data_IF_708302026793
#
_entry.id   IF_708302026793
#
_cell.length_a   1.000
_cell.length_b   1.000
_cell.length_c   1.000
_cell.angle_alpha   90.00
_cell.angle_beta   90.00
_cell.angle_gamma   90.00
#
_symmetry.space_group_name_H-M   'P 1'
#
loop_
_entity.id
_entity.type
_entity.pdbx_description
1 polymer ?
#
# COMPACT_ATOMS: atom_id res chain seq x y z
N UNK A 1 9.28 -19.90 55.20
CA UNK A 1 9.30 -19.78 53.97
C UNK A 1 9.34 -18.40 53.05
N UNK A 2 9.96 -18.97 52.10
CA UNK A 2 10.49 -17.79 51.21
C UNK A 2 9.55 -17.49 50.24
N UNK A 3 9.26 -16.30 49.98
CA UNK A 3 8.19 -16.16 49.08
C UNK A 3 8.40 -16.51 47.44
N UNK A 4 7.42 -17.23 46.43
CA UNK A 4 7.90 -17.41 45.58
C UNK A 4 8.71 -16.55 44.82
N UNK A 5 9.75 -17.10 44.54
CA UNK A 5 10.63 -16.14 43.10
C UNK A 5 9.41 -15.61 41.54
N UNK A 6 8.96 -14.32 41.95
CA UNK A 6 8.20 -14.09 40.67
C UNK A 6 9.38 -13.93 39.46
N UNK A 7 8.96 -14.40 38.52
CA UNK A 7 9.89 -14.24 36.93
C UNK A 7 8.93 -14.11 35.76
N UNK A 8 8.99 -13.02 34.99
CA UNK A 8 8.27 -13.60 33.65
C UNK A 8 8.82 -14.30 32.97
N UNK A 9 8.08 -14.22 31.84
CA UNK A 9 7.65 -15.26 30.62
C UNK A 9 9.11 -14.88 29.99
N UNK A 10 9.71 -15.72 29.14
CA UNK A 10 10.81 -15.32 28.21
C UNK A 10 10.10 -13.86 27.32
N UNK A 11 11.06 -13.09 26.80
CA UNK A 11 10.74 -11.60 25.94
C UNK A 11 10.38 -12.25 24.67
N UNK A 12 9.19 -11.61 24.14
CA UNK A 12 8.51 -12.24 22.51
C UNK A 12 9.23 -11.19 21.72
N UNK A 13 10.22 -10.50 20.99
CA UNK A 13 10.31 -9.65 20.40
C UNK A 13 9.94 -9.39 18.98
N UNK A 14 9.04 -10.97 18.89
CA UNK A 14 8.31 -10.41 17.42
C UNK A 14 6.64 -9.90 18.09
N UNK A 15 6.48 -10.27 19.37
CA UNK A 15 5.31 -9.71 19.89
C UNK A 15 4.81 -9.02 21.18
N UNK A 16 5.61 -7.99 21.44
CA UNK A 16 6.25 -7.46 21.94
C UNK A 16 4.84 -6.81 23.25
N UNK A 17 3.60 -6.10 22.10
CA UNK A 17 2.13 -6.22 22.96
C UNK A 17 1.34 -7.10 23.19
N UNK A 18 1.74 -8.56 23.04
CA UNK A 18 0.85 -9.60 23.46
C UNK A 18 1.55 -10.50 24.78
N UNK A 19 2.89 -9.77 24.81
CA UNK A 19 4.10 -10.23 25.60
C UNK A 19 3.70 -9.36 27.40
N UNK A 20 3.71 -8.43 26.95
CA UNK A 20 3.03 -7.05 27.82
C UNK A 20 1.95 -7.24 28.59
N UNK A 21 0.96 -7.56 27.76
CA UNK A 21 -0.14 -8.33 28.43
C UNK A 21 -0.27 -9.85 29.38
N UNK A 22 0.52 -10.30 28.86
CA UNK A 22 0.77 -11.60 29.80
C UNK A 22 1.99 -11.67 30.94
N UNK A 23 2.64 -10.54 30.40
CA UNK A 23 3.29 -10.19 31.84
C UNK A 23 2.33 -9.13 32.84
N UNK A 24 1.44 -8.69 32.38
CA UNK A 24 0.23 -7.86 34.12
C UNK A 24 -0.57 -8.65 34.07
N UNK A 25 -1.20 -9.88 33.19
CA UNK A 25 -1.39 -11.21 34.09
C UNK A 25 -1.08 -11.38 34.94
N UNK A 26 0.48 -11.87 34.88
CA UNK A 26 1.42 -12.33 35.42
C UNK A 26 1.77 -11.48 37.05
N UNK A 27 1.34 -10.41 36.52
CA UNK A 27 1.65 -9.05 37.83
C UNK A 27 0.56 -9.11 38.39
N UNK A 28 -0.84 -9.40 38.12
CA UNK A 28 -2.15 -9.13 39.04
C UNK A 28 -2.14 -10.74 39.28
N UNK A 29 -1.91 -11.85 38.89
CA UNK A 29 -2.10 -13.16 39.50
C UNK A 29 -1.03 -12.95 40.89
N UNK A 30 -0.20 -13.03 40.95
CA UNK A 30 0.98 -12.47 42.03
C UNK A 30 1.56 -11.49 42.96
N UNK A 31 -0.17 -10.71 42.90
CA UNK A 31 -0.34 -9.03 43.24
C UNK A 31 0.84 -8.36 43.43
N UNK A 32 1.89 -8.45 42.49
CA UNK A 32 2.79 -7.39 41.89
C UNK A 32 2.05 -6.38 41.68
N UNK A 33 1.80 -4.96 42.98
CA UNK A 33 1.28 -4.08 42.40
C UNK A 33 2.14 -2.48 42.56
N UNK A 34 3.18 -2.79 43.31
CA UNK A 34 4.61 -1.92 43.37
C UNK A 34 4.87 -1.77 41.86
N UNK A 35 4.87 -0.48 40.55
CA UNK A 35 4.81 -0.18 40.28
C UNK A 35 6.38 -0.38 39.92
N UNK A 36 7.14 -0.01 40.56
CA UNK A 36 8.67 -0.29 40.68
C UNK A 36 9.27 -1.85 40.63
N UNK A 37 8.55 -2.35 41.45
CA UNK A 37 8.57 -4.10 41.47
C UNK A 37 8.40 -4.29 39.88
N UNK A 38 7.18 -4.24 39.50
CA UNK A 38 6.66 -4.35 37.90
C UNK A 38 8.01 -4.08 36.86
N UNK A 39 8.79 -2.73 36.78
CA UNK A 39 9.26 -2.08 35.70
C UNK A 39 10.53 -3.15 36.23
N UNK A 40 11.37 -3.38 37.16
CA UNK A 40 12.13 -4.40 37.45
C UNK A 40 12.22 -5.46 37.23
N UNK A 41 11.17 -6.21 37.05
CA UNK A 41 10.86 -7.52 36.70
C UNK A 41 11.16 -7.42 34.97
N UNK A 42 10.52 -6.47 34.16
CA UNK A 42 10.55 -6.47 33.02
C UNK A 42 11.94 -6.15 32.46
N UNK A 43 12.59 -5.73 33.26
CA UNK A 43 13.94 -4.90 32.70
C UNK A 43 14.67 -6.21 33.25
N UNK A 44 14.72 -7.31 33.68
CA UNK A 44 15.15 -8.52 34.30
C UNK A 44 14.96 -10.04 32.87
N UNK A 45 13.68 -9.82 32.50
CA UNK A 45 13.35 -10.36 31.38
C UNK A 45 14.18 -10.25 30.04
N UNK A 46 14.04 -8.45 29.58
CA UNK A 46 14.47 -8.21 28.39
C UNK A 46 15.38 -8.06 28.09
N UNK A 47 15.73 -8.57 26.51
CA UNK A 47 17.37 -9.07 26.52
C UNK A 47 18.48 -7.24 26.23
N UNK A 48 19.52 -8.06 26.71
CA UNK A 48 20.38 -6.83 26.56
C UNK A 48 20.31 -5.25 25.69
N UNK A 49 19.76 -5.69 24.05
CA UNK A 49 19.35 -4.83 23.27
C UNK A 49 18.52 -4.00 23.27
N UNK A 50 17.36 -4.20 24.28
CA UNK A 50 16.31 -3.35 25.18
C UNK A 50 17.19 -2.37 26.58
N UNK A 51 18.29 -2.50 26.95
CA UNK A 51 18.53 -2.47 28.08
C UNK A 51 19.11 -0.42 27.82
N UNK A 52 19.51 -0.55 26.60
CA UNK A 52 19.92 0.87 26.38
C UNK A 52 18.86 1.84 26.45
N UNK A 53 17.14 1.84 26.40
CA UNK A 53 16.19 2.00 26.90
C UNK A 53 15.94 2.49 28.25
N UNK A 54 16.65 2.40 29.13
CA UNK A 54 16.27 2.37 30.42
C UNK A 54 17.37 3.85 30.54
N UNK A 55 16.58 4.48 30.98
CA UNK A 55 17.40 5.61 31.43
C UNK A 55 17.71 5.28 32.64
N UNK A 56 18.85 5.77 33.37
CA UNK A 56 19.80 5.79 35.00
C UNK A 56 18.25 6.27 35.52
N UNK A 57 17.92 7.64 34.96
CA UNK A 57 16.82 8.18 35.23
C UNK A 57 15.74 7.44 36.20
N UNK A 58 15.13 6.38 35.45
CA UNK A 58 14.52 5.56 35.36
C UNK A 58 14.71 4.63 36.63
N UNK A 59 16.06 4.24 37.29
CA UNK A 59 16.14 3.75 38.38
C UNK A 59 16.49 4.75 39.90
N UNK A 60 16.20 6.39 39.60
CA UNK A 60 16.41 7.34 40.60
C UNK A 60 14.63 6.62 41.18
N UNK A 61 14.54 7.17 42.91
CA UNK A 61 13.34 7.25 43.45
C UNK A 61 12.43 8.33 43.13
N UNK A 62 12.51 8.68 41.60
CA UNK A 62 11.99 10.28 41.83
C UNK A 62 10.67 10.18 40.46
N UNK A 63 10.96 9.08 39.93
CA UNK A 63 9.76 8.37 38.97
C UNK A 63 8.62 7.59 40.06
N UNK A 64 7.21 8.31 39.67
CA UNK A 64 6.28 8.23 40.20
C UNK A 64 5.47 6.72 39.58
N UNK A 65 5.37 6.21 38.47
CA UNK A 65 5.18 5.35 37.74
C UNK A 65 6.41 4.66 36.61
N UNK A 66 7.42 4.03 37.34
CA UNK A 66 8.43 4.09 35.86
C UNK A 66 8.04 2.54 35.17
N UNK A 67 7.06 1.38 35.23
CA UNK A 67 6.69 1.14 34.45
C UNK A 67 5.79 1.55 33.45
N UNK A 68 4.68 2.27 33.72
CA UNK A 68 4.11 2.90 32.80
C UNK A 68 4.86 4.13 31.87
N UNK A 69 5.89 4.64 32.05
CA UNK A 69 6.59 5.60 31.64
C UNK A 69 7.54 4.41 30.70
N UNK A 70 8.08 3.24 31.46
CA UNK A 70 8.68 2.90 30.31
C UNK A 70 8.33 1.68 29.38
N UNK A 71 7.24 1.02 29.52
CA UNK A 71 6.23 0.45 28.78
C UNK A 71 6.21 1.13 27.36
N UNK A 72 5.67 2.17 27.33
CA UNK A 72 6.13 2.85 25.76
C UNK A 72 6.99 3.10 24.78
N UNK A 73 8.26 2.72 26.01
CA UNK A 73 9.29 3.49 25.32
C UNK A 73 10.00 2.14 24.64
N UNK A 74 9.61 0.63 25.04
CA UNK A 74 9.95 -0.59 24.51
C UNK A 74 9.25 -0.67 23.29
N UNK A 75 7.45 -0.67 23.23
CA UNK A 75 6.24 -0.32 22.17
C UNK A 75 6.89 0.26 21.07
N UNK A 76 7.59 1.44 21.14
CA UNK A 76 7.83 2.38 20.07
C UNK A 76 8.96 1.65 19.38
N UNK A 77 10.00 0.87 19.96
CA UNK A 77 11.56 0.33 19.24
C UNK A 77 10.81 -1.03 18.90
N UNK A 78 10.28 -2.02 19.27
CA UNK A 78 9.33 -2.36 18.35
C UNK A 78 9.00 -1.93 16.83
N UNK A 79 8.11 -1.29 16.86
CA UNK A 79 7.53 -0.26 15.85
C UNK A 79 8.69 0.20 14.73
N UNK A 80 9.62 0.80 15.95
CA UNK A 80 11.20 1.18 14.78
C UNK A 80 11.79 0.17 14.44
N UNK A 81 12.11 -1.25 15.00
CA UNK A 81 12.40 -2.22 14.44
C UNK A 81 11.76 -2.79 12.86
N UNK A 82 10.32 -2.96 13.25
CA UNK A 82 9.92 -3.16 12.08
C UNK A 82 9.76 -2.86 10.81
N UNK A 83 9.48 -1.15 11.12
CA UNK A 83 9.44 -0.06 9.78
C UNK A 83 11.10 -0.20 9.46
N UNK A 84 12.31 -0.77 10.07
CA UNK A 84 13.66 -1.15 9.76
C UNK A 84 13.95 -2.43 8.81
N UNK A 85 13.13 -3.17 9.05
CA UNK A 85 12.94 -4.51 8.57
C UNK A 85 12.13 -4.41 6.71
N UNK A 86 10.84 -3.69 7.14
CA UNK A 86 10.07 -3.52 6.29
C UNK A 86 10.31 -2.89 5.39
N UNK A 87 11.19 -1.38 5.34
CA UNK A 87 12.31 -0.97 4.72
C UNK A 87 13.14 -1.95 3.46
N UNK A 88 14.16 -2.69 4.63
CA UNK A 88 14.95 -3.61 3.72
C UNK A 88 14.35 -4.71 2.81
N UNK A 89 13.10 -5.12 3.79
CA UNK A 89 12.02 -5.96 2.47
C UNK A 89 11.62 -5.40 1.52
N UNK A 90 11.43 -4.37 1.36
CA UNK A 90 11.04 -3.15 0.21
C UNK A 90 12.06 -3.09 -0.62
N UNK A 91 13.43 -3.21 -0.23
CA UNK A 91 14.34 -2.47 -0.94
C UNK A 91 14.82 -3.62 -2.02
N UNK A 92 14.21 -5.02 -1.32
CA UNK A 92 14.87 -6.07 -2.06
C UNK A 92 13.62 -7.00 -3.02
N UNK A 93 12.19 -6.07 -2.82
CA UNK A 93 11.50 -6.60 -3.59
C UNK A 93 11.01 -5.98 -5.45
N UNK A 94 11.88 -7.18 -6.54
CA UNK A 94 11.75 -6.35 -7.58
C UNK A 94 9.95 -6.55 -7.76
N UNK A 95 9.57 -5.22 -7.99
CA UNK A 95 8.11 -5.35 -8.74
C UNK A 95 7.61 -5.28 -10.24
N UNK A 96 8.93 -5.60 -10.80
CA UNK A 96 9.12 -5.62 -12.20
C UNK A 96 7.98 -7.20 -12.72
N UNK A 97 8.11 -8.10 -11.85
CA UNK A 97 7.72 -9.29 -11.81
C UNK A 97 6.86 -9.56 -11.02
N UNK A 98 6.80 -9.38 -9.94
CA UNK A 98 5.65 -9.29 -9.14
C UNK A 98 4.45 -8.90 -9.02
N UNK A 99 3.11 -9.58 -7.87
CA UNK A 99 2.00 -8.68 -7.78
C UNK A 99 2.37 -7.77 -6.50
N UNK A 100 1.58 -6.91 -6.54
CA UNK A 100 1.34 -6.05 -4.96
C UNK A 100 0.67 -7.33 -3.99
N UNK A 101 -0.23 -7.80 -4.37
CA UNK A 101 -0.75 -8.55 -2.86
C UNK A 101 0.51 -9.55 -2.80
N UNK A 102 1.34 -10.41 -3.71
CA UNK A 102 2.36 -10.95 -3.20
C UNK A 102 3.55 -9.88 -1.91
N UNK A 103 3.67 -8.60 -2.45
CA UNK A 103 4.41 -7.92 -1.51
C UNK A 103 3.98 -7.59 -0.24
N UNK A 104 2.29 -7.75 -0.48
CA UNK A 104 1.68 -7.60 1.23
C UNK A 104 2.06 -9.05 2.04
N UNK A 105 1.80 -9.67 1.11
CA UNK A 105 2.27 -10.90 1.67
C UNK A 105 3.59 -10.99 2.56
N UNK A 106 4.13 -10.68 2.16
CA UNK A 106 5.24 -10.78 2.69
C UNK A 106 6.15 -9.43 3.54
N UNK A 107 5.00 -8.40 3.63
CA UNK A 107 4.83 -7.20 4.60
C UNK A 107 4.61 -7.55 5.72
N UNK A 108 3.22 -8.51 5.55
CA UNK A 108 2.34 -8.83 6.83
C UNK A 108 3.59 -10.04 7.68
N UNK A 109 4.03 -11.21 6.81
CA UNK A 109 5.14 -11.72 7.27
C UNK A 109 5.89 -11.16 8.32
N UNK A 110 6.59 -10.24 7.63
CA UNK A 110 7.88 -8.77 8.87
C UNK A 110 7.47 -8.68 9.94
N UNK A 111 6.11 -8.05 10.16
CA UNK A 111 5.55 -7.73 11.10
C UNK A 111 4.86 -8.48 11.74
N UNK A 112 4.48 -9.86 11.12
CA UNK A 112 3.96 -10.94 12.18
C UNK A 112 2.56 -10.69 12.26
N UNK A 113 1.48 -10.95 13.51
CA UNK A 113 0.48 -10.85 14.07
C UNK A 113 0.46 -9.15 14.22
N UNK A 114 1.27 -8.32 14.44
CA UNK A 114 1.09 -6.79 14.65
C UNK A 114 0.32 -6.47 13.87
N UNK A 115 -0.82 -5.33 13.86
CA UNK A 115 -1.65 -4.49 13.26
C UNK A 115 -0.60 -3.82 12.42
N UNK A 116 -0.55 -3.63 11.50
CA UNK A 116 -0.22 -2.26 10.74
C UNK A 116 -0.79 -0.82 10.69
N UNK A 117 0.36 -0.16 10.95
CA UNK A 117 -0.63 1.38 10.92
C UNK A 117 -1.29 1.04 9.26
N UNK A 118 -2.10 1.89 9.24
CA UNK A 118 -2.49 2.11 7.74
C UNK A 118 -2.14 2.95 7.34
N UNK A 119 -1.94 3.83 7.64
CA UNK A 119 -1.01 4.84 7.05
C UNK A 119 0.10 5.02 6.57
N UNK A 120 1.18 4.26 8.16
CA UNK A 120 2.47 3.66 7.38
C UNK A 120 2.07 2.88 6.57
N UNK A 121 1.93 1.99 6.22
CA UNK A 121 1.22 1.12 5.25
C UNK A 121 1.03 1.51 4.30
N UNK A 122 0.58 3.13 3.57
CA UNK A 122 -0.09 3.52 2.64
C UNK A 122 1.10 3.93 2.00
N UNK A 123 1.73 4.92 2.78
CA UNK A 123 3.28 5.73 2.89
C UNK A 123 4.18 4.49 1.96
N UNK A 124 4.76 3.29 2.76
CA UNK A 124 5.50 2.38 2.04
C UNK A 124 5.04 1.73 1.18
N UNK A 125 3.81 1.03 0.69
CA UNK A 125 3.04 0.49 -0.51
C UNK A 125 3.23 1.46 -1.36
N UNK A 126 2.76 2.66 -1.70
CA UNK A 126 2.88 3.40 -2.56
C UNK A 126 4.55 3.59 -3.36
N UNK A 127 5.27 3.80 -2.18
CA UNK A 127 6.68 4.34 -2.41
C UNK A 127 7.55 3.25 -3.47
N UNK A 128 6.51 2.02 -3.30
CA UNK A 128 7.39 0.77 -3.79
C UNK A 128 7.22 0.79 -5.37
N UNK A 129 5.89 0.93 -5.35
CA UNK A 129 4.85 0.79 -6.52
C UNK A 129 5.77 1.55 -8.00
N UNK A 130 5.78 0.97 -9.02
CA UNK A 130 6.04 1.96 -10.36
C UNK A 130 5.54 3.23 -10.16
N UNK A 131 6.16 4.18 -10.91
CA UNK A 131 5.72 5.43 -10.72
C UNK A 131 4.30 5.53 -11.63
N UNK A 132 4.33 4.61 -12.81
CA UNK A 132 3.02 4.99 -13.34
C UNK A 132 2.01 4.26 -12.84
N UNK A 133 1.95 2.85 -11.70
CA UNK A 133 0.93 2.55 -11.00
C UNK A 133 0.51 3.50 -9.73
N UNK A 134 1.59 4.27 -9.39
CA UNK A 134 1.93 5.16 -8.10
C UNK A 134 0.96 6.00 -8.24
N UNK A 135 1.25 6.96 -10.06
CA UNK A 135 0.44 8.30 -10.37
C UNK A 135 -1.01 7.97 -10.09
N UNK A 136 -1.59 7.17 -10.05
CA UNK A 136 -2.93 6.11 -10.35
C UNK A 136 -3.61 6.30 -8.91
N UNK A 137 -2.85 5.26 -8.14
CA UNK A 137 -3.28 5.10 -7.08
C UNK A 137 -3.21 6.39 -5.73
N UNK A 138 -2.36 7.24 -5.91
CA UNK A 138 -2.37 8.10 -4.82
C UNK A 138 -3.71 8.94 -5.10
N UNK A 139 -4.41 8.53 -5.73
CA UNK A 139 -6.41 9.09 -5.90
C UNK A 139 -7.05 8.32 -5.37
N UNK A 140 -6.73 7.25 -5.08
CA UNK A 140 -7.41 6.58 -4.27
C UNK A 140 -7.23 6.33 -2.91
N UNK A 141 -5.92 6.27 -2.28
CA UNK A 141 -5.04 6.43 -0.95
C UNK A 141 -5.85 6.68 0.05
N UNK A 142 -7.38 6.91 0.19
CA UNK A 142 -8.04 6.92 1.19
C UNK A 142 -8.88 5.80 1.45
N UNK A 143 -9.02 4.84 -0.05
CA UNK A 143 -9.80 3.67 0.10
C UNK A 143 -9.51 2.81 1.05
N UNK A 144 -9.84 1.09 1.19
CA UNK A 144 -9.66 0.13 2.00
C UNK A 144 -8.18 -0.37 1.62
N UNK A 145 -7.57 -0.32 2.20
CA UNK A 145 -6.01 -1.09 1.89
C UNK A 145 -6.23 -1.89 0.92
N UNK A 146 -7.15 -3.10 1.45
CA UNK A 146 -7.52 -4.42 0.00
C UNK A 146 -7.89 -3.90 -0.71
N UNK A 147 -8.74 -2.86 -1.01
CA UNK A 147 -8.94 -1.96 -2.47
C UNK A 147 -7.94 -1.90 -3.15
N UNK A 148 -7.05 -1.11 -2.59
CA UNK A 148 -5.74 -0.35 -3.16
C UNK A 148 -5.22 -1.07 -3.63
N UNK A 149 -4.85 -2.16 -2.65
CA UNK A 149 -3.87 -3.49 -3.12
C UNK A 149 -4.16 -4.08 -4.81
N UNK A 150 -5.81 -4.51 -4.62
CA UNK A 150 -6.48 -5.11 -6.08
C UNK A 150 -6.34 -4.03 -7.03
N UNK A 151 -6.64 -2.84 -6.98
CA UNK A 151 -6.13 -1.97 -7.63
C UNK A 151 -4.85 -1.59 -8.41
N UNK A 152 -3.65 -1.87 -7.20
CA UNK A 152 -2.43 -2.23 -7.88
C UNK A 152 -2.26 -3.29 -8.90
N UNK A 153 -2.91 -4.16 -8.37
CA UNK A 153 -2.73 -5.49 -9.40
C UNK A 153 -3.34 -5.44 -11.03
N UNK A 154 -4.18 -5.09 -10.61
CA UNK A 154 -5.21 -4.59 -11.95
C UNK A 154 -4.40 -3.73 -12.90
N UNK A 155 -3.54 -2.65 -12.23
CA UNK A 155 -2.98 -1.59 -13.19
C UNK A 155 -1.57 -2.20 -13.41
N UNK A 156 -0.97 -2.95 -12.77
CA UNK A 156 0.45 -4.03 -12.99
C UNK A 156 -0.13 -4.86 -14.41
N UNK A 157 -0.63 -5.30 -14.19
CA UNK A 157 -1.15 -6.35 -15.27
C UNK A 157 -1.58 -5.67 -16.44
N UNK A 158 -2.31 -4.81 -16.75
CA UNK A 158 -2.53 -3.61 -17.47
C UNK A 158 -1.50 -2.82 -18.12
N UNK A 159 -0.30 -3.00 -17.59
CA UNK A 159 0.65 -2.10 -17.85
C UNK A 159 2.02 -2.76 -18.29
N UNK A 160 1.88 -4.06 -17.47
CA UNK A 160 2.64 -5.18 -18.21
C UNK A 160 2.89 -5.77 -19.94
N UNK A 161 4.31 -5.42 -19.92
CA UNK A 161 4.46 -5.20 -21.82
C UNK A 161 4.10 -6.06 -22.27
N UNK A 162 2.70 -6.85 -22.91
CA UNK A 162 2.85 -7.91 -23.74
C UNK A 162 3.57 -8.30 -24.45
N UNK A 163 4.32 -9.62 -24.38
CA UNK A 163 5.03 -9.64 -25.70
C UNK A 163 4.60 -9.83 -27.21
N UNK A 164 3.15 -9.22 -26.99
CA UNK A 164 3.00 -8.73 -28.69
C UNK A 164 3.47 -8.29 -29.35
N UNK A 165 4.62 -9.37 -30.21
CA UNK A 165 5.56 -8.10 -31.29
C UNK A 165 4.96 -6.84 -31.40
N UNK A 166 5.65 -6.00 -30.95
CA UNK A 166 5.19 -4.64 -31.35
C UNK A 166 5.86 -4.61 -32.77
N UNK A 167 5.07 -4.74 -33.83
CA UNK A 167 5.28 -4.38 -34.63
C UNK A 167 5.73 -2.61 -34.82
N UNK A 168 6.98 -2.70 -35.10
CA UNK A 168 7.87 -1.21 -34.95
C UNK A 168 7.04 -0.21 -35.87
N UNK A 169 5.95 -0.01 -35.60
CA UNK A 169 5.22 1.43 -36.54
C UNK A 169 6.34 2.48 -36.32
N UNK A 170 7.79 2.31 -36.39
CA UNK A 170 8.68 3.22 -36.56
C UNK A 170 8.28 3.50 -38.55
N UNK A 171 7.72 3.58 -39.04
CA UNK A 171 7.15 4.57 -40.34
C UNK A 171 5.61 4.61 -40.50
N UNK A 172 5.29 5.78 -40.19
CA UNK A 172 4.51 6.84 -41.00
C UNK A 172 4.30 8.01 -40.44
N UNK A 173 5.39 8.78 -40.09
CA UNK A 173 5.36 10.48 -39.85
C UNK A 173 5.70 10.86 -41.17
N UNK A 174 6.08 10.18 -42.47
CA UNK A 174 5.77 11.04 -43.53
C UNK A 174 4.64 10.60 -44.74
N UNK A 175 3.88 10.85 -44.14
CA UNK A 175 2.26 11.50 -44.56
C UNK A 175 2.10 12.33 -45.56
N UNK A 176 2.77 12.51 -46.76
CA UNK A 176 2.82 14.12 -47.79
C UNK A 176 1.83 14.69 -47.54
N UNK A 177 2.06 16.31 -47.66
CA UNK A 177 0.91 17.01 -47.93
C UNK A 177 -0.57 16.74 -48.59
N UNK A 178 -0.18 16.07 -49.42
CA UNK A 178 -1.15 15.92 -50.96
C UNK A 178 -2.54 15.30 -49.94
N UNK A 179 -2.11 14.43 -49.15
CA UNK A 179 -3.55 13.48 -48.93
C UNK A 179 -4.32 14.02 -48.17
N UNK A 180 -4.07 15.10 -47.07
CA UNK A 180 -4.50 15.89 -45.93
C UNK A 180 -5.94 16.74 -46.82
N UNK A 181 -5.02 17.62 -48.30
CA UNK A 181 -6.00 18.00 -48.36
C UNK A 181 -7.33 17.65 -49.62
N UNK A 182 -6.28 16.03 -49.72
CA UNK A 182 -7.93 15.19 -50.88
C UNK A 182 -9.04 15.02 -49.61
N UNK A 183 -8.38 14.68 -48.48
CA UNK A 183 -9.54 14.31 -47.47
C UNK A 183 -10.53 15.69 -46.90
N UNK A 184 -9.97 17.00 -47.03
CA UNK A 184 -10.62 17.80 -46.49
C UNK A 184 -11.71 18.39 -47.50
N UNK A 185 -10.77 18.40 -49.05
CA UNK A 185 -11.69 18.86 -49.79
C UNK A 185 -12.96 17.62 -50.26
N UNK A 186 -12.69 16.12 -49.92
CA UNK A 186 -13.65 15.09 -49.84
C UNK A 186 -14.76 15.60 -48.89
N UNK A 187 -14.19 15.72 -47.70
CA UNK A 187 -15.28 16.14 -46.28
C UNK A 187 -15.93 17.66 -46.74
N UNK A 188 -15.89 18.18 -47.34
CA UNK A 188 -15.99 19.70 -47.47
C UNK A 188 -17.37 19.35 -48.77
N UNK A 189 -17.24 18.56 -49.50
CA UNK A 189 -17.93 18.48 -50.70
C UNK A 189 -18.90 17.67 -50.04
N UNK A 190 -18.80 16.72 -49.08
CA UNK A 190 -20.00 15.88 -48.45
C UNK A 190 -20.99 16.86 -47.88
N UNK A 191 -20.39 17.74 -46.83
CA UNK A 191 -21.30 18.24 -46.06
C UNK A 191 -21.82 19.13 -47.40
N UNK A 192 -21.47 20.19 -47.87
CA UNK A 192 -21.85 20.89 -49.13
C UNK A 192 -23.32 20.06 -49.37
N UNK A 193 -23.31 18.57 -49.93
CA UNK A 193 -24.04 17.79 -50.79
C UNK A 193 -25.29 17.72 -49.84
N UNK A 194 -24.72 17.41 -48.51
CA UNK A 194 -26.27 17.31 -47.21
C UNK A 194 -26.94 18.27 -46.86
N UNK A 195 -26.33 19.34 -47.46
CA UNK A 195 -26.85 20.60 -47.18
C UNK A 195 -28.26 21.25 -47.91
N UNK A 196 -28.37 20.70 -48.67
CA UNK A 196 -28.90 21.07 -50.30
C UNK A 196 -30.71 20.76 -50.20
N UNK A 197 -31.67 21.55 -49.13
CA UNK A 197 -32.69 21.24 -49.34
C UNK A 197 -34.02 21.39 -50.25
N UNK A 198 -33.86 20.37 -51.08
CA UNK A 198 -35.11 20.29 -52.04
C UNK A 198 -35.35 20.65 -53.33
N UNK A 199 -35.22 19.95 -54.21
CA UNK A 199 -35.90 20.78 -55.78
C UNK A 199 -36.57 19.25 -55.80
N UNK A 200 -37.96 19.06 -55.43
CA UNK A 200 -38.85 18.26 -55.46
C UNK A 200 -39.38 18.47 -57.22
N UNK A 201 -39.17 17.33 -57.57
CA UNK A 201 -40.67 16.86 -59.04
C UNK A 201 -40.14 15.37 -59.46
N UNK A 202 -41.46 14.86 -58.86
CA UNK A 202 -41.95 13.40 -59.32
C UNK A 202 -42.54 13.75 -60.88
N UNK A 203 -42.05 13.20 -61.47
CA UNK A 203 -42.89 12.72 -62.94
C UNK A 203 -43.96 11.95 -62.86
N UNK A 204 -44.93 12.34 -62.83
CA UNK A 204 -46.17 11.24 -62.72
C UNK A 204 -46.48 11.05 -64.30
N UNK A 205 -46.42 9.46 -64.67
CA UNK A 205 -46.95 9.01 -65.78
C UNK A 205 -47.83 7.86 -65.79
N UNK A 206 -48.95 8.59 -66.38
CA UNK A 206 -49.81 7.64 -66.60
C UNK A 206 -50.23 7.17 -68.77
N UNK A 207 -50.08 6.25 -68.94
CA UNK A 207 -49.84 5.32 -70.20
C UNK A 207 -51.61 5.82 -71.45
N UNK A 208 -51.63 5.71 -72.51
CA UNK A 208 -51.95 5.37 -73.71
C UNK A 208 -53.95 5.11 -73.29
N UNK A 209 -54.52 5.62 -73.92
CA UNK A 209 -55.02 4.83 -75.41
C UNK A 209 -56.06 5.52 -75.89
N UNK A 210 -56.44 5.27 -77.73
CA UNK A 210 -57.65 5.21 -78.49
C UNK A 210 -58.93 6.18 -78.36
N UNK A 211 -59.33 6.72 -79.76
CA UNK A 211 -60.53 7.30 -79.85
C UNK A 211 -60.41 8.08 -80.94
#
# INVERSE_FOLDING_TARGET
>A
MSPPSFHLMLFWPDNIEVWFCYAEIDFYDHGVNDTRAQFLAVVKALPCEFTRYVTPSMFISDVFEPYETYKPSILKRGDLTDRQRLNQLLNNIDLQHGSATDMILRMREVVGRRTFDDALFRQLFLSKLPQKVQAVLILFQNNAVDELIASADCIIEITKPSNVEVFSVKEMLQATPNKVTELYHRSTCYIRFCNDPKRSRTPRRSTSRDG
#
